data_IF_744064715004
#
_entry.id   IF_744064715004
#
_cell.length_a   1.000
_cell.length_b   1.000
_cell.length_c   1.000
_cell.angle_alpha   90.00
_cell.angle_beta   90.00
_cell.angle_gamma   90.00
#
_symmetry.space_group_name_H-M   'P 1'
#
loop_
_entity.id
_entity.type
_entity.pdbx_description
1 polymer ?
#
# COMPACT_ATOMS: atom_id res chain seq x y z
N UNK A 1 13.81 19.50 -11.88
CA UNK A 1 14.83 19.98 -10.83
C UNK A 1 15.91 18.53 -11.97
N UNK A 2 17.00 19.00 -11.86
CA UNK A 2 18.03 18.28 -13.08
C UNK A 2 17.99 16.63 -12.26
N UNK A 3 17.08 15.32 -13.19
CA UNK A 3 17.33 14.24 -12.63
C UNK A 3 16.15 13.82 -11.72
N UNK A 4 15.23 14.63 -11.59
CA UNK A 4 14.00 14.20 -11.08
C UNK A 4 12.46 15.35 -11.37
N UNK A 5 11.36 14.91 -11.05
CA UNK A 5 10.12 15.84 -11.07
C UNK A 5 10.49 16.80 -9.25
N UNK A 6 9.66 17.84 -9.96
CA UNK A 6 9.42 18.92 -8.56
C UNK A 6 8.32 19.33 -8.98
N UNK A 7 7.36 19.38 -7.79
CA UNK A 7 6.02 20.61 -7.65
C UNK A 7 6.78 21.71 -6.49
N UNK A 8 6.05 22.79 -8.00
CA UNK A 8 6.57 23.97 -7.06
C UNK A 8 5.10 25.02 -6.48
N UNK A 9 5.31 25.60 -5.49
CA UNK A 9 4.38 26.28 -5.08
C UNK A 9 4.34 27.52 -5.43
N UNK A 10 4.26 28.52 -5.91
CA UNK A 10 4.43 30.14 -6.30
C UNK A 10 3.00 31.01 -5.68
N UNK A 11 3.59 31.69 -4.70
CA UNK A 11 2.51 32.92 -4.05
C UNK A 11 3.40 34.38 -4.95
N UNK A 12 3.00 35.11 -4.90
CA UNK A 12 2.86 36.71 -5.52
C UNK A 12 2.64 37.89 -4.31
N UNK A 13 2.69 38.95 -4.82
CA UNK A 13 2.30 40.27 -3.89
C UNK A 13 1.33 40.57 -3.12
N UNK A 14 0.22 39.92 -3.93
CA UNK A 14 -1.30 39.98 -3.73
C UNK A 14 -1.72 39.07 -2.54
N UNK A 15 -0.58 37.96 -2.05
CA UNK A 15 -0.39 36.59 -1.11
C UNK A 15 0.89 37.15 0.04
N UNK A 16 1.78 37.35 -0.44
CA UNK A 16 2.75 37.26 0.04
C UNK A 16 3.32 39.10 -0.05
N UNK A 17 3.59 39.36 1.23
CA UNK A 17 3.60 41.13 1.26
C UNK A 17 5.13 41.71 0.48
N UNK A 18 5.91 40.49 0.85
CA UNK A 18 7.52 40.13 1.16
C UNK A 18 7.86 40.56 -0.65
N UNK A 19 7.43 39.64 -1.26
CA UNK A 19 7.59 39.90 -2.47
C UNK A 19 6.87 38.45 -3.45
N UNK A 20 7.72 37.76 -4.17
CA UNK A 20 7.32 36.34 -4.84
C UNK A 20 7.98 35.41 -3.40
N UNK A 21 7.31 34.05 -3.23
CA UNK A 21 8.05 33.14 -2.19
C UNK A 21 7.24 31.44 -3.23
N UNK A 22 8.11 30.78 -3.18
CA UNK A 22 8.84 29.91 -4.10
C UNK A 22 8.54 28.28 -3.00
N UNK A 23 8.18 27.14 -2.73
CA UNK A 23 8.06 26.31 -2.03
C UNK A 23 8.51 24.72 -3.60
N UNK A 24 9.15 24.62 -3.09
CA UNK A 24 9.70 23.10 -3.93
C UNK A 24 9.51 21.61 -3.26
N UNK A 25 8.84 20.85 -3.54
CA UNK A 25 8.67 19.36 -2.92
C UNK A 25 9.32 18.42 -4.23
N UNK A 26 10.45 17.94 -4.02
CA UNK A 26 11.03 17.11 -4.83
C UNK A 26 10.59 15.92 -4.30
N UNK A 27 10.11 14.67 -5.90
CA UNK A 27 9.84 13.67 -5.61
C UNK A 27 11.25 12.91 -5.86
N UNK A 28 10.99 11.58 -5.23
CA UNK A 28 12.05 10.10 -5.84
C UNK A 28 11.76 9.79 -7.22
N UNK A 29 13.02 10.19 -7.75
CA UNK A 29 12.89 9.50 -9.30
C UNK A 29 12.68 8.14 -9.93
N UNK A 30 12.73 7.40 -8.93
CA UNK A 30 12.46 5.86 -8.89
C UNK A 30 11.53 5.77 -7.33
N UNK A 31 10.48 4.77 -8.10
CA UNK A 31 9.79 4.00 -6.96
C UNK A 31 10.10 3.41 -5.52
N UNK A 32 9.50 4.10 -4.69
CA UNK A 32 9.90 2.96 -3.30
C UNK A 32 9.41 1.84 -3.78
N UNK A 33 9.69 0.67 -2.68
CA UNK A 33 9.91 -0.49 -3.07
C UNK A 33 9.82 -1.01 -1.32
N UNK A 34 9.15 -2.14 -0.96
CA UNK A 34 9.26 -2.76 0.58
C UNK A 34 10.77 -3.29 1.04
N UNK A 35 11.27 -3.66 0.00
CA UNK A 35 12.85 -3.76 0.52
C UNK A 35 13.72 -2.17 0.95
N UNK A 36 13.43 -1.55 -0.13
CA UNK A 36 13.72 -0.37 0.39
C UNK A 36 13.03 0.64 1.50
N UNK A 37 12.08 0.65 1.88
CA UNK A 37 11.19 0.48 3.10
C UNK A 37 11.54 -0.19 4.02
N UNK A 38 12.05 -1.30 4.60
CA UNK A 38 13.19 -2.05 5.59
C UNK A 38 14.80 -1.52 5.48
N UNK A 39 15.23 -1.02 4.80
CA UNK A 39 16.62 -0.84 4.80
C UNK A 39 16.83 0.83 5.32
N UNK A 40 15.14 1.41 5.36
CA UNK A 40 15.39 2.73 5.71
C UNK A 40 14.79 2.77 6.92
N UNK A 41 14.24 1.87 7.78
CA UNK A 41 13.56 1.22 8.96
C UNK A 41 12.12 2.00 9.07
N UNK A 42 11.39 1.93 7.81
CA UNK A 42 10.50 2.79 7.78
C UNK A 42 8.90 1.36 8.10
N UNK A 43 9.55 0.42 7.74
CA UNK A 43 8.75 -0.86 8.18
C UNK A 43 9.65 -1.85 8.43
N UNK A 44 9.57 -2.36 9.13
CA UNK A 44 9.89 -4.08 9.12
C UNK A 44 9.53 -5.53 8.38
N UNK A 45 10.55 -6.22 7.88
CA UNK A 45 10.16 -7.43 7.10
C UNK A 45 8.92 -7.87 7.03
N UNK A 46 8.01 -8.18 8.77
CA UNK A 46 7.35 -9.00 8.81
C UNK A 46 5.92 -8.07 8.31
N UNK A 47 5.80 -7.08 8.63
CA UNK A 47 4.83 -5.95 8.08
C UNK A 47 5.08 -5.60 6.62
N UNK A 48 6.06 -5.69 6.28
CA UNK A 48 6.31 -5.65 4.44
C UNK A 48 5.86 -6.86 3.92
N UNK A 49 6.26 -8.03 4.45
CA UNK A 49 5.71 -9.28 4.00
C UNK A 49 4.16 -9.26 4.26
N UNK A 50 3.66 -8.68 5.16
CA UNK A 50 2.01 -8.68 5.57
C UNK A 50 0.98 -7.80 4.78
N UNK A 51 2.06 -6.69 3.93
CA UNK A 51 1.46 -5.82 3.46
C UNK A 51 0.94 -6.51 2.01
N UNK A 52 2.26 -7.04 1.17
CA UNK A 52 2.39 -7.93 0.27
C UNK A 52 1.71 -8.89 0.29
N UNK A 53 1.39 -9.65 1.04
CA UNK A 53 0.38 -10.82 1.02
C UNK A 53 -1.37 -10.14 0.97
N UNK A 54 -1.68 -9.04 1.41
CA UNK A 54 -3.04 -8.43 1.15
C UNK A 54 -3.07 -7.75 -0.02
N UNK A 55 -2.22 -7.65 -0.11
CA UNK A 55 -2.96 -6.75 -1.92
C UNK A 55 -2.12 -7.77 -3.33
N UNK A 56 -1.81 -8.91 -2.78
CA UNK A 56 -1.73 -9.74 -3.27
C UNK A 56 -3.09 -10.62 -3.43
N UNK A 57 -3.55 -10.43 -2.47
CA UNK A 57 -4.85 -11.03 -1.80
C UNK A 57 -6.33 -10.13 -2.56
N UNK A 58 -6.01 -9.48 -3.03
CA UNK A 58 -6.70 -8.22 -3.91
C UNK A 58 -7.40 -7.52 -2.98
N UNK A 59 -7.53 -7.16 -1.76
CA UNK A 59 -7.62 -6.57 -0.54
C UNK A 59 -7.68 -5.17 -1.16
N UNK A 60 -8.92 -4.35 -0.06
CA UNK A 60 -8.91 -2.74 -0.08
C UNK A 60 -8.25 -2.21 0.73
N UNK A 61 -7.22 -1.20 0.92
CA UNK A 61 -5.93 -0.52 1.59
C UNK A 61 -6.19 0.68 1.48
N UNK A 62 -6.77 1.57 2.64
CA UNK A 62 -6.26 2.67 2.85
C UNK A 62 -5.02 2.91 3.69
N UNK A 63 -4.27 3.83 2.86
CA UNK A 63 -3.06 4.25 3.62
C UNK A 63 -3.16 5.26 4.28
N UNK A 64 -3.11 5.51 5.58
CA UNK A 64 -3.64 6.94 6.25
C UNK A 64 -2.35 7.29 7.31
N UNK A 65 -2.14 8.50 7.49
CA UNK A 65 -1.14 9.49 7.87
C UNK A 65 -1.28 11.06 8.13
N UNK A 66 -0.45 11.49 8.52
CA UNK A 66 -0.71 12.97 8.65
C UNK A 66 0.39 13.32 7.29
N UNK A 67 0.30 15.04 6.64
CA UNK A 67 0.81 15.32 5.54
C UNK A 67 2.46 15.14 5.68
N UNK A 68 2.65 14.70 4.71
CA UNK A 68 4.58 14.08 4.53
C UNK A 68 4.57 12.86 5.03
N UNK A 69 3.77 12.05 6.07
CA UNK A 69 4.05 10.84 6.58
C UNK A 69 4.87 10.07 5.53
N UNK A 70 4.15 9.90 4.60
CA UNK A 70 4.96 8.79 3.50
C UNK A 70 4.03 7.88 2.93
N UNK A 71 2.52 8.18 2.96
CA UNK A 71 1.69 7.52 2.24
C UNK A 71 1.75 6.84 0.84
N UNK A 72 1.67 7.99 0.23
CA UNK A 72 1.63 7.94 -1.19
C UNK A 72 3.14 6.96 -1.36
N UNK A 73 3.91 7.44 -0.95
CA UNK A 73 5.19 6.40 -0.97
C UNK A 73 5.05 4.63 -0.84
N UNK A 74 4.88 4.77 0.09
CA UNK A 74 4.02 3.60 0.79
C UNK A 74 2.88 2.91 -0.17
N UNK A 75 2.29 3.67 -0.60
CA UNK A 75 1.03 3.17 -1.95
C UNK A 75 1.25 2.74 -3.01
N UNK A 76 2.79 3.58 -3.38
CA UNK A 76 3.44 3.46 -4.69
C UNK A 76 4.06 1.71 -4.51
N UNK A 77 4.65 1.63 -3.57
CA UNK A 77 5.67 0.45 -2.96
C UNK A 77 4.53 -0.88 -2.83
N UNK A 78 3.66 -0.39 -2.71
CA UNK A 78 2.36 -1.40 -2.31
C UNK A 78 2.15 -2.24 -3.67
N UNK A 79 1.61 -0.85 -4.67
CA UNK A 79 1.58 -1.40 -6.19
C UNK A 79 2.43 -2.15 -6.70
N UNK A 80 3.68 -2.16 -6.36
CA UNK A 80 4.80 -3.34 -7.05
C UNK A 80 4.30 -4.71 -6.42
N UNK A 81 3.62 -4.86 -5.65
CA UNK A 81 3.32 -6.12 -5.48
C UNK A 81 2.13 -6.96 -6.12
N UNK A 82 1.57 -6.19 -6.99
CA UNK A 82 0.67 -6.66 -7.68
C UNK A 82 1.33 -7.39 -8.95
N UNK A 83 0.44 -8.30 -9.74
CA UNK A 83 1.21 -9.20 -10.19
C UNK A 83 0.97 -8.45 -12.07
N UNK A 84 1.90 -8.07 -13.12
CA UNK A 84 2.23 -7.82 -13.74
C UNK A 84 0.81 -7.96 -14.97
N UNK A 85 0.21 -8.47 -14.94
CA UNK A 85 -0.81 -9.23 -15.35
C UNK A 85 -2.14 -9.07 -14.93
N UNK A 86 -2.26 -8.09 -14.20
CA UNK A 86 -2.91 -7.27 -13.67
C UNK A 86 -3.27 -5.59 -14.55
N UNK A 87 -4.45 -5.49 -14.64
CA UNK A 87 -4.62 -3.90 -15.24
C UNK A 87 -4.43 -3.40 -13.91
N UNK A 88 -3.90 -2.11 -13.92
CA UNK A 88 -4.37 -1.02 -13.09
C UNK A 88 -4.46 0.45 -13.37
N UNK A 89 -5.26 1.04 -12.96
CA UNK A 89 -6.08 2.28 -13.31
C UNK A 89 -6.31 3.27 -12.25
N UNK A 90 -5.06 4.24 -12.22
CA UNK A 90 -4.95 5.14 -11.44
C UNK A 90 -5.76 6.11 -11.55
N UNK A 91 -5.94 6.85 -10.39
CA UNK A 91 -7.44 8.30 -10.19
C UNK A 91 -6.27 9.45 -9.33
N UNK A 92 -6.02 10.46 -10.18
CA UNK A 92 -5.14 11.47 -9.34
C UNK A 92 -5.06 13.00 -9.69
N UNK A 93 -5.41 13.82 -8.68
CA UNK A 93 -5.81 15.35 -8.54
C UNK A 93 -3.73 15.99 -9.39
N UNK A 94 -3.34 15.40 -8.58
CA UNK A 94 -1.82 15.55 -8.70
C UNK A 94 -0.99 14.39 -8.99
N UNK A 95 -0.45 14.61 -10.25
CA UNK A 95 0.26 12.92 -10.41
C UNK A 95 1.87 12.93 -9.98
N UNK A 96 1.59 11.98 -8.17
CA UNK A 96 2.81 11.57 -7.57
C UNK A 96 3.11 10.25 -7.88
N UNK A 97 1.82 9.58 -8.23
CA UNK A 97 2.33 8.30 -8.19
C UNK A 97 3.97 8.03 -9.87
N UNK A 98 4.04 6.95 -9.31
CA UNK A 98 5.23 6.15 -10.53
C UNK A 98 5.17 5.96 -11.63
N UNK A 99 3.87 6.32 -12.24
CA UNK A 99 3.50 5.76 -13.41
C UNK A 99 4.40 4.88 -14.93
N UNK A 100 5.12 6.03 -14.88
CA UNK A 100 6.08 6.04 -16.20
C UNK A 100 6.84 5.04 -15.63
N UNK A 101 7.69 4.60 -14.59
CA UNK A 101 8.76 3.59 -14.69
C UNK A 101 8.29 2.15 -14.48
N UNK A 102 6.71 2.18 -13.80
CA UNK A 102 6.23 1.27 -13.40
C UNK A 102 6.04 0.41 -15.07
N UNK A 103 4.96 1.84 -15.75
CA UNK A 103 5.01 1.47 -17.41
C UNK A 103 6.65 0.49 -17.58
N UNK A 104 7.71 1.15 -17.68
CA UNK A 104 9.29 0.62 -18.07
C UNK A 104 9.44 -0.68 -17.91
N UNK A 105 8.82 -1.06 -16.57
CA UNK A 105 9.48 -2.41 -16.11
C UNK A 105 8.08 -3.30 -16.33
N UNK A 106 6.76 -2.97 -17.19
CA UNK A 106 6.07 -4.13 -17.57
C UNK A 106 5.14 -3.97 -17.62
N UNK A 107 4.35 -2.93 -16.45
CA UNK A 107 2.76 -3.25 -15.72
C UNK A 107 1.83 -2.22 -17.03
N UNK A 108 1.04 -3.15 -16.86
CA UNK A 108 -0.46 -2.59 -17.71
C UNK A 108 -1.03 -1.34 -17.06
N UNK A 109 -0.68 -0.02 -16.56
CA UNK A 109 -1.47 0.99 -16.12
C UNK A 109 -2.10 2.05 -16.98
N UNK A 110 -2.63 2.33 -16.47
CA UNK A 110 -4.04 3.83 -17.02
C UNK A 110 -3.99 4.70 -16.33
N UNK A 111 -3.40 5.66 -16.29
CA UNK A 111 -3.47 7.16 -15.15
C UNK A 111 -4.31 8.11 -16.31
N UNK A 112 -5.52 8.01 -14.87
CA UNK A 112 -6.27 9.13 -15.25
C UNK A 112 -6.05 10.62 -14.26
N UNK A 113 -6.36 11.83 -14.94
CA UNK A 113 -5.82 13.18 -13.99
C UNK A 113 -6.99 13.13 -13.71
N UNK A 114 -7.81 13.85 -12.42
CA UNK A 114 -9.19 14.44 -12.12
C UNK A 114 -8.54 15.85 -11.93
N UNK A 115 -9.58 16.89 -11.46
CA UNK A 115 -9.45 18.00 -11.53
C UNK A 115 -9.20 18.21 -9.90
N UNK A 116 -8.33 19.26 -9.90
CA UNK A 116 -8.01 19.39 -8.42
C UNK A 116 -8.72 20.46 -8.21
N UNK A 117 -9.43 19.84 -6.70
CA UNK A 117 -10.35 21.11 -5.97
C UNK A 117 -9.76 22.37 -5.36
N UNK A 118 -8.45 22.69 -5.73
CA UNK A 118 -7.87 23.89 -5.00
C UNK A 118 -7.58 24.88 -6.74
N UNK A 119 -7.31 24.05 -8.15
CA UNK A 119 -6.81 25.01 -9.02
C UNK A 119 -7.96 25.29 -9.98
N UNK A 120 -9.00 24.16 -9.86
CA UNK A 120 -10.51 24.19 -10.46
C UNK A 120 -10.39 24.46 -12.48
N UNK A 121 -9.19 23.91 -12.40
CA UNK A 121 -8.86 23.97 -14.41
C UNK A 121 -10.66 23.56 -14.91
N UNK A 122 -11.31 24.57 -16.07
CA UNK A 122 -12.42 23.78 -16.64
C UNK A 122 -12.21 22.63 -17.11
N UNK A 123 -11.51 22.39 -18.14
CA UNK A 123 -11.45 21.55 -18.92
C UNK A 123 -10.95 19.69 -18.28
N UNK A 124 -10.94 19.89 -17.25
CA UNK A 124 -10.42 18.62 -16.31
C UNK A 124 -11.86 18.13 -15.31
N UNK A 125 -11.76 16.61 -15.98
CA UNK A 125 -13.12 16.03 -14.91
C UNK A 125 -12.81 15.96 -13.27
N UNK A 126 -14.27 15.91 -12.86
CA UNK A 126 -14.30 15.48 -11.14
C UNK A 126 -13.96 14.24 -11.13
N UNK A 127 -13.21 13.92 -10.15
CA UNK A 127 -12.58 12.53 -9.44
C UNK A 127 -13.58 11.45 -9.29
N UNK A 128 -15.00 11.96 -9.35
CA UNK A 128 -16.47 10.66 -9.50
C UNK A 128 -16.37 10.58 -10.80
N UNK A 129 -16.04 11.09 -12.02
CA UNK A 129 -16.15 10.75 -13.63
C UNK A 129 -15.13 10.12 -13.36
N UNK A 130 -13.91 10.40 -13.01
CA UNK A 130 -12.60 9.00 -13.41
C UNK A 130 -13.30 8.17 -12.61
N UNK A 131 -13.31 7.61 -11.68
CA UNK A 131 -13.95 6.47 -11.60
C UNK A 131 -14.89 5.80 -11.73
N UNK A 132 -16.05 6.58 -12.35
CA UNK A 132 -17.31 5.76 -12.74
C UNK A 132 -16.39 5.28 -14.26
N UNK A 133 -15.36 6.00 -14.90
CA UNK A 133 -14.97 5.86 -16.09
C UNK A 133 -14.37 4.67 -16.01
N UNK A 134 -13.13 4.50 -14.80
CA UNK A 134 -12.60 3.33 -14.59
C UNK A 134 -13.14 2.13 -14.32
N UNK A 135 -14.32 2.04 -13.87
CA UNK A 135 -15.04 0.44 -13.91
C UNK A 135 -15.91 0.53 -15.20
N UNK A 136 -15.74 1.44 -16.20
CA UNK A 136 -15.97 0.72 -17.50
C UNK A 136 -14.67 0.07 -18.30
N UNK A 137 -13.67 0.47 -18.10
CA UNK A 137 -12.54 -0.35 -18.42
C UNK A 137 -12.11 -1.83 -18.15
N UNK A 138 -13.34 -2.59 -17.49
CA UNK A 138 -13.34 -3.64 -17.41
C UNK A 138 -12.45 -4.02 -15.48
N UNK A 139 -12.27 -5.23 -15.80
CA UNK A 139 -11.55 -5.69 -14.00
C UNK A 139 -10.19 -4.78 -13.93
N UNK A 140 -9.98 -4.13 -13.21
CA UNK A 140 -8.70 -3.35 -12.72
C UNK A 140 -8.26 -3.61 -11.38
N UNK A 141 -7.25 -3.20 -10.91
CA UNK A 141 -7.21 -2.53 -9.70
C UNK A 141 -7.03 -1.35 -9.98
N UNK A 142 -7.80 -0.53 -8.66
CA UNK A 142 -7.93 1.00 -8.83
C UNK A 142 -7.37 1.21 -7.86
N UNK A 143 -6.59 2.33 -8.14
CA UNK A 143 -5.44 3.41 -7.45
C UNK A 143 -6.52 4.55 -7.12
N UNK A 144 -6.54 5.03 -6.21
CA UNK A 144 -6.98 6.67 -5.71
C UNK A 144 -5.95 6.96 -5.14
N UNK A 145 -5.32 8.35 -5.66
CA UNK A 145 -4.31 9.17 -5.49
C UNK A 145 -4.44 9.44 -3.88
N UNK A 146 -5.78 10.14 -3.77
CA UNK A 146 -5.93 11.01 -2.57
C UNK A 146 -7.32 10.58 -2.38
N UNK A 147 -8.03 10.16 -1.23
CA UNK A 147 -9.76 10.65 -1.39
C UNK A 147 -9.86 11.36 0.04
N UNK A 148 -10.13 12.44 -0.68
CA UNK A 148 -10.26 14.01 0.18
C UNK A 148 -11.73 14.78 -0.13
N UNK A 149 -12.43 14.73 -0.83
CA UNK A 149 -13.71 14.96 -1.35
C UNK A 149 -14.48 13.96 -1.30
N UNK A 150 -15.86 14.15 -2.69
CA UNK A 150 -17.20 13.60 -3.29
C UNK A 150 -16.60 12.12 -3.70
N UNK A 151 -15.56 12.07 -4.20
CA UNK A 151 -14.81 10.77 -4.95
C UNK A 151 -15.36 9.73 -3.77
N UNK A 152 -15.44 9.52 -2.64
CA UNK A 152 -15.34 8.87 -2.01
C UNK A 152 -16.44 8.37 -1.34
N UNK A 153 -17.71 9.07 -1.94
CA UNK A 153 -19.02 8.12 -2.17
C UNK A 153 -18.83 7.58 -3.24
N UNK A 154 -18.49 8.05 -4.29
CA UNK A 154 -18.52 6.66 -5.69
C UNK A 154 -17.66 6.34 -5.54
N UNK A 155 -16.24 6.08 -5.07
CA UNK A 155 -15.35 4.90 -4.55
C UNK A 155 -16.02 3.59 -3.71
N UNK A 156 -16.68 4.29 -2.68
CA UNK A 156 -17.57 3.47 -1.94
C UNK A 156 -18.50 2.89 -2.16
N UNK A 157 -19.24 3.41 -3.55
CA UNK A 157 -20.62 2.84 -3.69
C UNK A 157 -19.84 1.54 -4.66
N UNK A 158 -18.88 2.28 -5.98
CA UNK A 158 -18.10 1.21 -6.72
C UNK A 158 -17.74 -0.29 -5.91
N UNK A 159 -17.37 -0.10 -5.22
CA UNK A 159 -16.72 -1.37 -4.22
C UNK A 159 -17.76 -2.07 -3.91
N UNK A 160 -18.80 -1.62 -3.31
CA UNK A 160 -19.80 -2.32 -2.58
C UNK A 160 -20.47 -3.22 -3.31
N UNK A 161 -20.74 -2.97 -4.73
CA UNK A 161 -21.61 -3.28 -5.77
C UNK A 161 -20.59 -4.22 -6.46
N UNK A 162 -19.11 -4.56 -6.04
CA UNK A 162 -18.49 -5.40 -6.47
C UNK A 162 -18.06 -4.69 -8.02
N UNK A 163 -18.22 -3.81 -8.25
CA UNK A 163 -17.52 -3.19 -9.97
C UNK A 163 -16.06 -2.93 -9.47
N UNK A 164 -15.38 -3.22 -9.00
CA UNK A 164 -13.82 -3.28 -8.78
C UNK A 164 -13.59 -4.80 -8.41
N UNK A 165 -12.90 -5.16 -9.23
CA UNK A 165 -12.56 -6.69 -8.83
C UNK A 165 -11.50 -7.51 -8.73
N UNK A 166 -10.80 -6.36 -8.51
CA UNK A 166 -8.95 -6.58 -7.52
C UNK A 166 -9.00 -5.55 -6.99
N UNK A 167 -7.30 -5.41 -6.30
CA UNK A 167 -6.29 -4.77 -5.51
C UNK A 167 -7.79 -3.25 -5.50
N UNK A 168 -8.10 -2.65 -4.43
CA UNK A 168 -8.17 -1.31 -3.94
C UNK A 168 -7.30 -0.51 -3.52
N UNK A 169 -6.36 0.62 -3.87
CA UNK A 169 -5.72 1.53 -2.82
C UNK A 169 -6.15 3.16 -2.91
N UNK A 170 -6.07 3.29 -1.78
CA UNK A 170 -6.49 4.39 -1.72
C UNK A 170 -4.97 5.59 -0.94
N UNK A 171 -4.96 6.75 -0.55
CA UNK A 171 -4.11 7.41 0.54
C UNK A 171 -5.14 8.32 0.97
N UNK A 172 -5.36 8.52 2.66
CA UNK A 172 -6.26 9.12 2.75
C UNK A 172 -5.59 10.14 4.52
N UNK A 173 -6.30 11.69 4.51
CA UNK A 173 -5.54 11.90 5.80
C UNK A 173 -6.37 10.92 7.41
N UNK A 174 -5.70 10.75 8.11
CA UNK A 174 -6.17 10.34 9.36
C UNK A 174 -5.05 9.34 9.79
N UNK A 175 -4.72 9.88 11.83
CA UNK A 175 -3.47 9.02 12.51
C UNK A 175 -3.93 7.74 12.88
N UNK A 176 -4.82 7.51 12.52
CA UNK A 176 -5.80 6.30 13.32
C UNK A 176 -6.97 5.66 12.67
N UNK A 177 -7.14 4.57 12.59
CA UNK A 177 -7.95 3.56 11.87
C UNK A 177 -9.69 4.52 12.41
N UNK A 178 -10.14 4.91 13.66
CA UNK A 178 -10.97 5.61 13.57
C UNK A 178 -10.77 6.88 13.02
N UNK A 179 -9.59 7.79 13.38
CA UNK A 179 -9.59 9.19 12.17
C UNK A 179 -10.35 8.55 11.01
N UNK A 180 -9.57 7.89 10.78
CA UNK A 180 -10.28 7.65 8.77
C UNK A 180 -11.57 7.30 8.75
N UNK A 181 -12.36 6.30 9.67
CA UNK A 181 -13.74 6.10 9.43
C UNK A 181 -14.66 7.60 9.71
N UNK A 182 -14.10 8.37 10.61
CA UNK A 182 -14.87 9.61 11.00
C UNK A 182 -14.60 10.42 9.70
N UNK A 183 -13.27 10.79 8.85
CA UNK A 183 -13.40 11.55 7.95
C UNK A 183 -14.20 10.57 7.19
N UNK A 184 -13.81 9.48 6.78
CA UNK A 184 -14.67 8.92 5.59
C UNK A 184 -16.35 9.18 5.86
N UNK A 185 -16.72 8.50 6.80
CA UNK A 185 -18.10 8.61 7.25
C UNK A 185 -18.94 10.04 7.80
N UNK A 186 -18.00 10.41 8.15
CA UNK A 186 -18.66 11.76 8.94
C UNK A 186 -18.73 13.07 8.15
N UNK A 187 -17.21 13.29 7.75
CA UNK A 187 -16.76 14.56 7.26
C UNK A 187 -17.11 14.11 5.73
N UNK A 188 -16.97 13.23 4.97
CA UNK A 188 -17.38 13.10 3.54
C UNK A 188 -19.27 12.36 3.56
N UNK A 189 -19.50 12.18 4.26
CA UNK A 189 -21.16 11.82 4.11
C UNK A 189 -21.21 10.26 3.65
N UNK A 190 -19.75 9.02 3.49
CA UNK A 190 -20.04 7.97 3.13
C UNK A 190 -20.88 7.21 4.02
N UNK A 191 -21.98 6.27 3.56
CA UNK A 191 -22.77 5.82 4.94
C UNK A 191 -21.42 4.40 5.45
N UNK A 192 -21.83 4.67 6.96
CA UNK A 192 -21.14 2.94 7.79
C UNK A 192 -21.07 2.19 7.13
N UNK A 193 -22.22 1.96 6.49
CA UNK A 193 -22.48 0.40 5.58
C UNK A 193 -21.49 0.12 4.58
N UNK A 194 -21.38 1.37 3.98
CA UNK A 194 -20.67 1.00 3.04
C UNK A 194 -18.84 1.43 3.01
N UNK A 195 -18.49 2.04 4.24
CA UNK A 195 -17.21 2.11 5.15
C UNK A 195 -16.76 0.37 5.10
N UNK A 196 -17.22 -0.89 5.37
CA UNK A 196 -17.13 -1.91 5.58
C UNK A 196 -16.73 -2.33 4.77
N UNK A 197 -16.93 -1.95 3.32
CA UNK A 197 -16.12 -2.24 2.05
C UNK A 197 -14.41 -1.98 2.15
N UNK A 198 -13.77 -1.33 3.18
CA UNK A 198 -12.64 -1.03 3.37
C UNK A 198 -11.56 -2.11 4.11
N UNK A 199 -11.03 -2.83 3.51
CA UNK A 199 -10.43 -4.29 4.43
C UNK A 199 -9.53 -4.19 5.43
N UNK A 200 -8.47 -3.23 4.89
CA UNK A 200 -7.54 -2.91 5.76
C UNK A 200 -6.88 -1.12 5.74
N UNK A 201 -6.44 -0.69 7.20
CA UNK A 201 -5.94 0.57 7.24
C UNK A 201 -4.33 0.67 7.53
N UNK A 202 -3.46 0.59 6.97
CA UNK A 202 -2.51 0.96 6.99
C UNK A 202 -1.90 2.75 7.70
N UNK A 203 -1.69 2.50 9.07
CA UNK A 203 -1.71 3.78 9.56
C UNK A 203 0.52 4.52 9.43
N UNK A 204 0.32 5.33 9.01
CA UNK A 204 1.69 5.90 8.91
C UNK A 204 2.04 7.66 9.53
N UNK A 205 3.07 6.96 10.83
CA UNK A 205 3.08 8.12 10.80
C UNK A 205 4.62 9.32 11.40
N UNK A 206 4.79 10.52 11.85
CA UNK A 206 5.58 10.57 11.93
C UNK A 206 5.93 10.51 13.63
N UNK A 207 7.52 9.89 13.86
CA UNK A 207 7.93 9.94 15.29
C UNK A 207 9.23 11.10 15.33
N UNK A 208 8.94 11.60 16.58
CA UNK A 208 9.69 12.25 17.03
C UNK A 208 11.01 11.85 17.99
N UNK A 209 11.79 11.79 18.10
CA UNK A 209 13.08 11.50 19.13
C UNK A 209 13.05 12.83 20.40
N UNK A 210 13.40 11.82 21.45
CA UNK A 210 13.32 12.21 22.68
C UNK A 210 13.40 13.64 22.79
N UNK A 211 14.91 14.15 22.24
CA UNK A 211 15.07 15.76 22.17
C UNK A 211 14.12 16.39 21.17
N UNK A 212 13.37 15.79 20.00
CA UNK A 212 13.04 16.35 19.09
C UNK A 212 13.67 17.19 18.01
N UNK A 213 14.85 17.19 18.12
CA UNK A 213 15.74 17.02 17.04
C UNK A 213 15.40 16.33 15.52
N UNK A 214 14.85 14.89 15.50
CA UNK A 214 15.15 14.61 14.35
C UNK A 214 13.65 13.83 14.58
N UNK A 215 13.22 13.47 13.28
CA UNK A 215 11.59 12.74 12.83
C UNK A 215 12.05 11.80 12.04
N UNK A 216 11.68 10.74 12.36
CA UNK A 216 11.36 9.21 11.74
C UNK A 216 9.81 9.48 10.89
N UNK A 217 9.48 8.45 10.47
CA UNK A 217 8.56 7.94 9.26
C UNK A 217 8.27 6.56 9.52
N UNK A 218 7.47 5.89 10.60
CA UNK A 218 7.30 4.83 10.77
C UNK A 218 5.57 4.20 9.80
N UNK A 219 5.80 2.69 9.53
CA UNK A 219 3.99 2.58 9.87
C UNK A 219 3.64 2.07 10.92
N UNK A 220 2.95 2.71 11.78
CA UNK A 220 2.24 2.50 13.02
C UNK A 220 1.56 1.30 12.97
N UNK A 221 0.82 1.08 12.80
CA UNK A 221 -0.23 0.16 12.26
C UNK A 221 -0.79 -0.61 11.04
N UNK A 222 -1.13 -1.72 11.32
CA UNK A 222 -1.68 -2.11 9.76
C UNK A 222 -3.25 -3.13 10.88
N UNK A 223 -4.44 -2.34 10.72
CA UNK A 223 -5.65 -2.60 11.67
C UNK A 223 -6.55 -3.34 10.12
N UNK A 224 -7.33 -4.06 10.55
CA UNK A 224 -8.22 -4.75 9.91
C UNK A 224 -9.70 -4.53 10.34
N UNK A 225 -10.41 -3.79 9.32
CA UNK A 225 -11.98 -3.42 9.43
C UNK A 225 -12.59 -4.88 9.42
N UNK A 226 -13.15 -5.04 10.67
CA UNK A 226 -14.06 -6.32 10.65
C UNK A 226 -16.05 -5.97 10.46
N UNK A 227 -16.55 -6.35 9.73
CA UNK A 227 -17.76 -6.24 9.33
C UNK A 227 -18.85 -6.42 10.25
N UNK A 228 -19.15 -6.57 11.28
CA UNK A 228 -20.08 -6.84 12.52
C UNK A 228 -20.57 -6.25 13.26
N UNK A 229 -19.53 -4.68 12.94
CA UNK A 229 -20.32 -3.70 13.66
C UNK A 229 -21.58 -3.12 13.07
N UNK A 230 -22.09 -1.97 13.75
CA UNK A 230 -23.21 -1.58 13.63
C UNK A 230 -23.27 0.05 12.72
N UNK A 231 -22.53 0.64 14.58
CA UNK A 231 -22.57 1.93 15.05
C UNK A 231 -21.26 2.93 15.02
N UNK A 232 -20.93 2.39 15.98
CA UNK A 232 -19.54 2.42 16.13
C UNK A 232 -18.38 1.36 16.60
N UNK A 233 -17.72 1.72 15.31
CA UNK A 233 -16.66 0.35 15.39
C UNK A 233 -15.35 0.27 16.28
N UNK A 234 -15.20 1.55 17.18
CA UNK A 234 -13.80 1.54 17.99
C UNK A 234 -14.53 0.83 19.33
N UNK A 235 -16.09 1.04 18.97
CA UNK A 235 -16.55 0.46 20.37
C UNK A 235 -17.00 -1.07 20.60
N UNK A 236 -17.51 -1.49 18.91
CA UNK A 236 -17.72 -2.84 18.60
C UNK A 236 -17.17 -3.44 18.04
N UNK A 237 -15.50 -3.48 18.13
CA UNK A 237 -14.73 -4.47 17.89
C UNK A 237 -14.48 -4.12 16.48
N UNK A 238 -14.64 -3.05 15.95
CA UNK A 238 -14.94 -3.39 14.33
C UNK A 238 -13.39 -2.95 13.97
N UNK A 239 -12.17 -2.28 14.84
CA UNK A 239 -10.90 -2.10 14.32
C UNK A 239 -10.60 -2.80 15.22
N UNK A 240 -9.14 -4.01 14.68
CA UNK A 240 -8.53 -4.59 14.77
C UNK A 240 -7.17 -4.62 14.55
N UNK A 241 -6.20 -4.58 15.75
CA UNK A 241 -4.89 -4.19 14.76
C UNK A 241 -4.26 -5.25 14.77
N UNK A 242 -3.51 -5.95 13.70
CA UNK A 242 -2.87 -7.08 13.18
C UNK A 242 -1.72 -6.59 13.51
N UNK A 243 -0.68 -5.82 13.65
CA UNK A 243 0.21 -5.44 14.06
C UNK A 243 -0.05 -3.49 14.25
N UNK A 244 1.18 -3.16 15.26
CA UNK A 244 1.49 -1.98 16.38
C UNK A 244 2.75 -1.85 16.21
N UNK A 245 2.84 -0.35 16.30
CA UNK A 245 3.95 -0.09 16.73
C UNK A 245 4.32 0.07 17.99
N UNK A 246 5.48 -0.29 18.50
CA UNK A 246 6.19 -0.21 19.96
C UNK A 246 6.92 0.56 19.90
N UNK A 247 6.92 1.83 20.61
CA UNK A 247 7.63 2.81 20.82
C UNK A 247 9.26 2.23 21.66
N UNK A 248 9.01 1.49 22.58
CA UNK A 248 10.56 0.96 23.39
C UNK A 248 11.25 0.45 22.25
N UNK A 249 11.09 -0.34 21.56
CA UNK A 249 11.63 -1.41 20.57
C UNK A 249 12.00 -0.42 19.10
N UNK A 250 11.14 0.83 18.78
CA UNK A 250 11.50 1.38 17.67
C UNK A 250 10.78 0.51 16.68
N UNK A 251 9.79 -0.73 16.95
CA UNK A 251 9.67 -1.84 15.85
C UNK A 251 8.17 -1.99 15.45
N UNK A 252 7.53 -2.22 14.48
CA UNK A 252 6.13 -2.76 14.48
C UNK A 252 6.08 -4.08 14.84
N UNK A 253 5.21 -4.49 16.01
CA UNK A 253 5.42 -6.14 16.29
C UNK A 253 3.86 -6.55 16.06
N UNK A 254 3.73 -7.95 15.79
CA UNK A 254 2.26 -8.46 15.41
C UNK A 254 1.80 -8.70 16.69
N UNK A 255 -0.09 -8.53 16.93
CA UNK A 255 -0.74 -8.59 17.72
C UNK A 255 -0.53 -10.04 18.39
N UNK A 256 -1.54 -10.69 19.04
CA UNK A 256 -2.53 -11.98 18.98
C UNK A 256 -3.51 -11.97 18.38
N UNK A 257 -4.07 -11.28 17.87
CA UNK A 257 -5.13 -11.48 16.53
C UNK A 257 -4.59 -12.20 15.89
N UNK A 258 -3.06 -11.58 14.71
CA UNK A 258 -2.48 -11.97 13.76
C UNK A 258 -1.43 -13.32 14.25
N UNK A 259 -1.07 -13.63 15.47
CA UNK A 259 -0.15 -14.38 15.75
C UNK A 259 -0.92 -16.14 15.43
N UNK A 260 -2.50 -16.18 16.52
CA UNK A 260 -3.53 -16.67 16.66
C UNK A 260 -4.24 -16.70 15.29
N UNK A 261 -4.31 -16.29 13.97
CA UNK A 261 -4.82 -16.39 12.73
C UNK A 261 -6.35 -15.80 13.23
N UNK A 262 -6.92 -14.80 13.69
CA UNK A 262 -8.00 -14.40 14.13
C UNK A 262 -8.40 -13.53 13.25
N UNK A 263 -7.59 -13.08 12.55
CA UNK A 263 -8.24 -12.23 11.41
C UNK A 263 -8.94 -12.54 10.34
N UNK A 264 -10.28 -11.71 10.27
CA UNK A 264 -11.25 -12.04 9.20
C UNK A 264 -11.25 -12.14 7.64
N UNK A 265 -10.12 -10.80 7.46
CA UNK A 265 -9.73 -10.87 6.01
C UNK A 265 -8.52 -11.42 5.81
N UNK A 266 -7.84 -11.90 6.71
CA UNK A 266 -6.26 -12.81 5.73
C UNK A 266 -6.99 -14.48 5.35
N UNK A 267 -8.28 -15.02 6.75
CA UNK A 267 -8.56 -15.65 6.56
C UNK A 267 -9.53 -15.84 4.97
N UNK A 268 -10.15 -14.94 4.70
CA UNK A 268 -11.28 -14.63 3.34
C UNK A 268 -10.14 -14.70 2.31
N UNK A 269 -9.18 -14.29 2.67
CA UNK A 269 -7.61 -14.49 1.26
C UNK A 269 -7.52 -15.99 1.29
N UNK A 270 -7.32 -16.98 2.52
CA UNK A 270 -7.06 -18.00 2.17
C UNK A 270 -8.09 -18.92 2.17
N UNK A 271 -9.54 -18.38 1.85
CA UNK A 271 -10.61 -18.94 1.50
C UNK A 271 -10.77 -19.70 0.07
N UNK A 272 -10.08 -18.02 -0.87
CA UNK A 272 -10.04 -18.63 -2.19
C UNK A 272 -8.90 -19.37 -2.62
N UNK A 273 -8.12 -19.97 -2.02
CA UNK A 273 -6.46 -20.66 -2.37
C UNK A 273 -6.97 -22.07 -1.49
N UNK A 274 -6.99 -22.93 -2.34
CA UNK A 274 -7.59 -24.58 -1.94
C UNK A 274 -6.75 -24.61 -0.77
N UNK A 275 -5.01 -24.68 -1.24
CA UNK A 275 -4.09 -24.87 -0.25
C UNK A 275 -4.09 -24.16 1.30
N UNK A 276 -4.74 -23.20 1.42
CA UNK A 276 -4.62 -22.55 2.51
C UNK A 276 -6.22 -22.77 3.15
N UNK A 277 -7.33 -22.90 2.32
CA UNK A 277 -8.33 -23.21 3.19
C UNK A 277 -8.77 -23.33 4.57
N UNK A 278 -8.70 -23.03 5.80
CA UNK A 278 -8.99 -23.58 7.06
C UNK A 278 -7.71 -24.10 7.57
N UNK A 279 -6.13 -24.06 7.25
CA UNK A 279 -4.89 -23.67 7.75
C UNK A 279 -4.30 -22.47 7.56
N UNK A 280 -4.23 -21.81 9.13
CA UNK A 280 -3.90 -20.86 9.37
C UNK A 280 -2.39 -20.82 9.24
N UNK A 281 -1.86 -22.22 9.32
CA UNK A 281 -0.12 -22.23 9.65
C UNK A 281 0.06 -21.82 8.14
N UNK A 282 -0.53 -22.50 6.75
CA UNK A 282 -0.16 -22.66 5.49
C UNK A 282 0.03 -20.95 4.92
N UNK A 283 -0.85 -20.05 5.65
CA UNK A 283 -1.23 -18.73 5.42
C UNK A 283 0.14 -18.00 6.07
N UNK A 284 0.22 -18.17 7.29
CA UNK A 284 1.41 -17.92 8.33
C UNK A 284 2.40 -17.84 7.49
N UNK A 285 3.02 -19.23 7.40
CA UNK A 285 4.34 -19.53 6.54
C UNK A 285 4.38 -19.16 5.05
N UNK A 286 3.65 -19.06 4.47
CA UNK A 286 3.34 -17.82 3.67
C UNK A 286 3.85 -16.65 3.54
N UNK A 287 3.00 -15.66 4.74
CA UNK A 287 3.91 -14.47 5.02
C UNK A 287 5.38 -14.29 5.39
N UNK A 288 5.87 -15.41 6.46
CA UNK A 288 7.20 -15.82 6.91
C UNK A 288 7.70 -15.83 5.66
N UNK A 289 7.70 -16.90 4.44
CA UNK A 289 8.49 -16.90 3.14
C UNK A 289 8.72 -15.49 3.00
N UNK A 290 7.33 -14.21 2.59
CA UNK A 290 7.45 -13.20 2.14
C UNK A 290 8.58 -12.50 3.10
N UNK A 291 8.46 -12.52 4.39
CA UNK A 291 9.29 -12.24 5.44
C UNK A 291 10.64 -12.45 4.82
N UNK A 292 11.46 -13.49 5.14
CA UNK A 292 12.32 -13.84 5.09
C UNK A 292 12.88 -13.53 3.55
N UNK A 293 11.93 -13.38 2.20
CA UNK A 293 12.84 -12.95 1.20
C UNK A 293 12.60 -11.60 0.86
N UNK A 294 12.19 -10.79 1.94
CA UNK A 294 12.29 -9.69 1.69
C UNK A 294 13.49 -8.74 2.78
N UNK A 295 14.20 -9.86 3.51
CA UNK A 295 15.01 -9.48 4.45
C UNK A 295 15.91 -9.79 4.14
N UNK A 296 16.12 -11.25 2.73
CA UNK A 296 17.32 -11.59 2.29
C UNK A 296 17.66 -10.61 0.84
N UNK A 297 16.75 -9.87 0.79
CA UNK A 297 17.06 -9.18 -0.57
C UNK A 297 18.37 -7.50 0.35
N UNK A 298 17.61 -7.43 0.91
CA UNK A 298 18.12 -6.22 2.22
C UNK A 298 19.67 -6.57 1.91
N UNK A 299 19.59 -7.71 2.99
CA UNK A 299 20.64 -8.06 3.57
C UNK A 299 21.93 -8.51 2.26
N UNK A 300 21.52 -9.20 1.51
CA UNK A 300 22.49 -9.03 -0.28
C UNK A 300 22.80 -7.51 -0.53
N UNK A 301 21.99 -6.68 -0.54
CA UNK A 301 22.06 -5.18 -0.95
C UNK A 301 22.99 -4.71 -0.07
N UNK A 302 23.16 -4.69 1.51
CA UNK A 302 24.20 -4.40 2.36
C UNK A 302 25.65 -5.08 2.08
N UNK A 303 25.44 -6.22 1.82
CA UNK A 303 26.58 -6.97 2.07
C UNK A 303 27.43 -7.00 0.63
N UNK A 304 26.67 -6.47 -0.25
CA UNK A 304 27.53 -6.58 -1.50
C UNK A 304 27.98 -5.08 -2.18
N UNK A 305 26.90 -3.69 -1.13
CA UNK A 305 27.21 -2.03 -1.51
C UNK A 305 25.86 -2.19 -2.86
N UNK A 306 25.05 -2.82 -3.49
CA UNK A 306 24.38 -3.21 -4.40
C UNK A 306 23.06 -2.77 -4.41
N UNK A 307 23.22 -1.51 -4.63
CA UNK A 307 21.54 -0.75 -3.92
C UNK A 307 20.41 -0.73 -4.88
N UNK A 308 20.84 -0.85 -6.64
CA UNK A 308 19.81 -1.70 -7.31
C UNK A 308 18.83 -3.10 -6.96
N UNK A 309 19.41 -3.97 -5.96
CA UNK A 309 18.98 -4.95 -5.36
C UNK A 309 17.63 -4.47 -4.49
N UNK A 310 17.75 -3.14 -4.60
CA UNK A 310 16.58 -2.43 -3.74
C UNK A 310 15.35 -1.72 -4.53
N UNK A 311 15.66 -1.78 -5.79
CA UNK A 311 14.86 -0.73 -6.58
C UNK A 311 14.06 -1.47 -7.33
N UNK A 312 12.72 -0.65 -8.05
CA UNK A 312 11.33 -1.77 -8.67
C UNK A 312 11.82 -2.54 -9.57
N UNK A 313 12.57 -2.09 -10.10
CA UNK A 313 13.18 -3.43 -11.34
C UNK A 313 13.38 -4.85 -10.91
N UNK A 314 14.52 -4.99 -10.18
CA UNK A 314 14.65 -5.98 -9.10
C UNK A 314 13.46 -6.87 -8.16
N UNK A 315 13.23 -5.87 -7.22
CA UNK A 315 11.92 -6.44 -6.60
C UNK A 315 10.64 -6.52 -6.93
N UNK A 316 10.51 -6.31 -8.10
CA UNK A 316 9.02 -6.58 -8.65
C UNK A 316 9.80 -8.35 -9.29
N UNK A 317 10.94 -8.26 -10.25
CA UNK A 317 11.48 -9.70 -11.00
C UNK A 317 11.22 -10.37 -9.45
N UNK A 318 12.03 -9.66 -8.55
CA UNK A 318 12.41 -10.99 -7.47
C UNK A 318 11.04 -11.56 -6.59
N UNK A 319 9.65 -11.10 -7.01
CA UNK A 319 8.51 -11.01 -6.62
C UNK A 319 8.24 -12.39 -7.86
N UNK A 320 8.18 -11.97 -8.89
CA UNK A 320 7.34 -12.96 -9.55
C UNK A 320 8.21 -14.13 -9.86
N UNK A 321 9.39 -13.89 -9.70
CA UNK A 321 10.67 -15.31 -9.30
C UNK A 321 9.86 -16.10 -8.66
N UNK A 322 8.99 -15.36 -7.19
CA UNK A 322 8.57 -16.41 -5.98
C UNK A 322 7.34 -16.73 -6.69
N UNK A 323 6.45 -16.50 -7.71
CA UNK A 323 5.31 -16.91 -7.40
C UNK A 323 5.52 -17.86 -8.51
N UNK A 324 6.28 -17.92 -9.83
CA UNK A 324 7.45 -18.98 -10.69
C UNK A 324 7.69 -20.34 -9.83
N UNK A 325 8.29 -19.80 -8.49
CA UNK A 325 8.73 -20.99 -8.08
C UNK A 325 7.46 -21.79 -7.07
N UNK A 326 6.46 -21.01 -6.12
CA UNK A 326 5.93 -21.37 -5.68
C UNK A 326 4.80 -22.37 -6.33
N UNK A 327 4.59 -21.90 -7.85
CA UNK A 327 3.77 -22.96 -8.71
C UNK A 327 4.29 -24.20 -9.09
N UNK A 328 5.77 -23.72 -9.17
CA UNK A 328 6.58 -25.22 -9.68
C UNK A 328 6.66 -26.27 -8.34
N UNK A 329 7.12 -25.58 -7.41
CA UNK A 329 7.06 -26.34 -5.81
C UNK A 329 6.09 -27.25 -5.71
N UNK A 330 4.85 -26.19 -5.62
CA UNK A 330 2.98 -27.12 -5.37
C UNK A 330 2.88 -28.18 -6.88
N UNK A 331 3.29 -27.86 -8.16
CA UNK A 331 2.99 -29.11 -9.04
C UNK A 331 4.21 -30.32 -8.90
N UNK A 332 5.37 -30.11 -8.78
CA UNK A 332 6.36 -31.09 -8.09
C UNK A 332 5.50 -31.70 -7.03
N UNK A 333 5.57 -31.44 -5.61
CA UNK A 333 5.30 -31.97 -4.65
C UNK A 333 3.84 -32.06 -4.37
N UNK A 334 3.10 -31.69 -4.72
CA UNK A 334 1.85 -31.59 -4.08
C UNK A 334 1.44 -30.55 -2.99
N UNK A 335 2.34 -30.37 -2.94
CA UNK A 335 2.15 -28.51 -1.89
C UNK A 335 3.06 -27.70 -1.66
N UNK A 336 2.63 -26.41 -1.29
CA UNK A 336 3.29 -25.12 -1.14
C UNK A 336 4.45 -25.34 -0.11
N UNK A 337 5.55 -26.02 -0.28
CA UNK A 337 6.47 -26.00 0.80
C UNK A 337 7.62 -24.96 0.73
N UNK A 338 7.16 -24.20 1.78
CA UNK A 338 8.00 -22.87 1.81
C UNK A 338 9.37 -22.59 1.98
N UNK A 339 9.91 -23.95 2.65
CA UNK A 339 11.69 -23.81 3.12
C UNK A 339 12.35 -24.60 1.39
N UNK A 340 11.58 -25.26 0.47
CA UNK A 340 11.90 -25.53 -0.35
C UNK A 340 11.66 -24.09 -1.81
N UNK A 341 10.86 -23.49 -1.49
CA UNK A 341 10.65 -22.10 -2.22
C UNK A 341 11.68 -21.13 -1.80
N UNK A 342 11.84 -21.16 -0.86
CA UNK A 342 13.26 -20.08 -0.32
C UNK A 342 14.42 -20.59 -0.68
N UNK A 343 15.10 -21.90 -0.58
CA UNK A 343 15.99 -22.43 -1.05
C UNK A 343 16.07 -22.17 -2.60
N UNK A 344 15.05 -22.90 -3.31
CA UNK A 344 15.22 -22.17 -4.64
C UNK A 344 15.55 -20.62 -5.27
N UNK A 345 14.84 -19.93 -4.62
CA UNK A 345 14.33 -18.31 -4.92
C UNK A 345 15.55 -17.66 -4.20
N UNK A 346 16.85 -18.24 -2.96
CA UNK A 346 17.38 -17.75 -2.45
C UNK A 346 18.71 -17.96 -3.57
N UNK A 347 18.64 -19.57 -4.39
CA UNK A 347 20.14 -19.78 -4.62
C UNK A 347 19.91 -18.49 -6.15
N UNK A 348 18.05 -18.64 -7.21
CA UNK A 348 17.88 -17.43 -8.13
C UNK A 348 18.59 -16.12 -7.61
N UNK A 349 18.37 -15.79 -6.53
CA UNK A 349 19.16 -14.12 -6.31
C UNK A 349 20.44 -14.47 -5.75
N UNK A 350 21.29 -15.17 -5.42
CA UNK A 350 22.75 -15.22 -5.66
C UNK A 350 23.22 -14.99 -6.77
N UNK A 351 22.39 -15.47 -7.62
CA UNK A 351 22.79 -15.49 -9.16
C UNK A 351 22.69 -14.12 -9.78
N UNK A 352 21.89 -13.08 -8.85
CA UNK A 352 21.72 -12.13 -9.55
C UNK A 352 22.80 -11.00 -9.31
N UNK A 353 24.26 -11.32 -8.31
CA UNK A 353 24.86 -10.43 -7.71
C UNK A 353 26.43 -10.60 -8.33
#
# INVERSE_FOLDING_TARGET
VPGGRARVAIIQENLSPEGLAFAFRRHRSRAWTLPLFIKEDFINPLGAALISFIVDGNRSVLFSGTRGAGKTSLLSASMLELLKKERIVTVEDTRELPIRQMKDIGFNIESMKSRSVITQVENELPAEEAIRTSLRLGDSALVIGEVRSDEAKTLYEAMRVGAVANFVGGTIHGESAYSVFDRVVNDLGVPKTSFKATDIIVSVNKIQSPDGMETYRRVTGITEVRKNWTDDPQEEDGFVDLMRYDSNEDELVPTDTLKNGESVILNRIAENVREWKNDWNAVWDNIKLREQMKREIVEKAEETGNDELLEAEFTVNANQRFHLLSQKVGEEYGEQDTERIFARWKEWLDQQV
#
